data_IF_073589258955
#
_entry.id   IF_073589258955
#
_cell.length_a   1.000
_cell.length_b   1.000
_cell.length_c   1.000
_cell.angle_alpha   90.00
_cell.angle_beta   90.00
_cell.angle_gamma   90.00
#
_symmetry.space_group_name_H-M   'P 1'
#
loop_
_entity.id
_entity.type
_entity.pdbx_description
1 polymer ?
#
# COMPACT_ATOMS: atom_id res chain seq x y z
N UNK A 1 5.69 -19.94 5.17
CA UNK A 1 4.77 -19.10 6.30
C UNK A 1 4.47 -17.77 5.95
N UNK A 2 3.72 -17.30 5.79
CA UNK A 2 3.02 -16.31 5.12
C UNK A 2 3.33 -15.20 6.71
N UNK A 3 4.75 -14.30 6.60
CA UNK A 3 4.69 -13.27 7.27
C UNK A 3 3.54 -12.24 7.40
N UNK A 4 2.80 -12.64 8.66
CA UNK A 4 1.53 -12.31 9.69
C UNK A 4 2.03 -10.55 10.11
N UNK A 5 1.75 -9.75 9.56
CA UNK A 5 2.29 -8.50 10.05
C UNK A 5 2.66 -7.37 8.68
N UNK A 6 3.09 -7.92 7.61
CA UNK A 6 3.02 -6.70 6.63
C UNK A 6 2.25 -6.61 5.04
N UNK A 7 2.18 -5.83 5.08
CA UNK A 7 1.17 -5.44 3.86
C UNK A 7 2.23 -5.37 2.46
N UNK A 8 2.55 -5.87 1.36
CA UNK A 8 3.36 -6.89 0.41
C UNK A 8 3.08 -5.54 -0.68
N UNK A 9 4.35 -5.32 -1.22
CA UNK A 9 4.11 -4.54 -2.59
C UNK A 9 4.24 -5.34 -3.70
N UNK A 10 3.75 -5.41 -4.92
CA UNK A 10 3.92 -5.60 -6.28
C UNK A 10 5.14 -5.17 -6.90
N UNK A 11 6.69 -6.49 -7.30
CA UNK A 11 7.31 -5.78 -7.89
C UNK A 11 7.64 -5.43 -9.24
N UNK A 12 6.40 -5.87 -10.21
CA UNK A 12 6.03 -4.67 -10.80
C UNK A 12 5.48 -3.36 -10.84
N UNK A 13 5.09 -3.22 -9.92
CA UNK A 13 4.23 -1.82 -9.28
C UNK A 13 5.25 -1.20 -8.25
N UNK A 14 6.91 -1.48 -8.03
CA UNK A 14 7.56 -1.14 -7.34
C UNK A 14 7.51 0.39 -8.06
N UNK A 15 8.41 0.88 -8.85
CA UNK A 15 8.65 1.91 -9.59
C UNK A 15 7.62 3.14 -9.71
N UNK A 16 6.44 2.27 -10.10
CA UNK A 16 5.10 3.55 -9.89
C UNK A 16 4.91 4.18 -8.13
N UNK A 17 4.88 3.35 -7.34
CA UNK A 17 4.70 3.32 -5.73
C UNK A 17 5.69 4.17 -5.21
N UNK A 18 7.17 4.17 -6.33
CA UNK A 18 8.00 5.03 -5.87
C UNK A 18 7.77 6.78 -6.15
N UNK A 19 7.63 6.60 -7.84
CA UNK A 19 7.46 7.47 -8.49
C UNK A 19 6.44 8.74 -7.73
N UNK A 20 5.08 7.79 -7.25
CA UNK A 20 4.14 8.89 -6.56
C UNK A 20 4.49 8.99 -5.17
N UNK A 21 5.56 8.72 -4.56
CA UNK A 21 5.75 9.12 -2.94
C UNK A 21 6.82 10.18 -3.26
N UNK A 22 6.88 11.09 -2.32
CA UNK A 22 7.64 12.65 -2.02
C UNK A 22 9.03 11.82 -1.14
N UNK A 23 10.48 11.24 -2.40
CA UNK A 23 11.46 10.97 -1.76
C UNK A 23 12.49 11.58 -2.23
N UNK A 24 13.33 12.35 -2.14
CA UNK A 24 14.87 12.49 -2.33
C UNK A 24 14.72 13.35 -3.52
N UNK A 25 14.07 14.76 -3.52
CA UNK A 25 14.07 15.67 -4.45
C UNK A 25 12.43 15.59 -5.38
N UNK A 26 11.68 14.49 -4.74
CA UNK A 26 10.65 14.35 -5.82
C UNK A 26 9.99 14.64 -5.30
N UNK A 27 8.68 15.42 -5.94
CA UNK A 27 7.04 16.53 -5.08
C UNK A 27 6.23 15.08 -5.81
N UNK A 28 6.25 13.91 -5.56
CA UNK A 28 4.88 12.79 -5.81
C UNK A 28 4.02 13.31 -4.05
N UNK A 29 2.46 13.14 -4.56
CA UNK A 29 1.54 13.01 -4.00
C UNK A 29 1.30 13.02 -2.54
N UNK A 30 2.58 11.69 -2.73
CA UNK A 30 2.07 10.94 -1.15
C UNK A 30 3.32 11.16 -0.29
N UNK A 31 3.32 11.04 0.90
CA UNK A 31 4.32 11.22 1.94
C UNK A 31 5.18 10.20 2.16
N UNK A 32 4.13 9.13 2.58
CA UNK A 32 4.88 7.51 2.70
C UNK A 32 4.24 6.52 1.65
N UNK A 33 4.99 5.36 1.37
CA UNK A 33 4.57 3.89 1.06
C UNK A 33 3.71 3.81 1.37
N UNK A 34 3.24 3.97 2.74
CA UNK A 34 1.77 3.65 2.97
C UNK A 34 0.66 4.33 2.81
N UNK A 35 1.05 5.45 2.45
CA UNK A 35 -0.54 6.48 2.03
C UNK A 35 -0.51 6.37 0.48
N UNK A 36 0.42 5.91 -0.04
CA UNK A 36 0.12 5.59 -1.82
C UNK A 36 -0.34 3.97 -1.95
N UNK A 37 0.12 3.12 -0.87
CA UNK A 37 -1.34 1.53 -1.37
C UNK A 37 -2.43 2.02 -0.62
N UNK A 38 -2.76 2.52 0.95
CA UNK A 38 -3.77 3.16 1.53
C UNK A 38 -4.98 3.97 0.36
N UNK A 39 -3.94 4.54 -0.32
CA UNK A 39 -4.98 4.97 -1.58
C UNK A 39 -5.11 3.97 -3.12
N UNK A 40 -4.09 3.23 -3.30
CA UNK A 40 -4.62 2.40 -4.54
C UNK A 40 -5.10 1.66 -3.90
N UNK A 41 -5.52 1.11 -2.56
CA UNK A 41 -6.59 0.07 -1.96
C UNK A 41 -8.03 0.36 -2.35
N UNK A 42 -8.34 2.32 -1.58
CA UNK A 42 -9.40 2.24 -1.55
C UNK A 42 -9.72 2.64 -3.11
N UNK A 43 -9.22 2.86 -4.20
CA UNK A 43 -9.02 3.44 -5.48
C UNK A 43 -9.91 2.22 -6.13
N UNK A 44 -8.93 1.03 -6.02
CA UNK A 44 -9.43 -0.44 -6.44
C UNK A 44 -10.93 -0.74 -5.37
N UNK A 45 -11.39 -0.46 -4.58
CA UNK A 45 -12.48 -0.80 -4.35
C UNK A 45 -13.69 0.03 -4.83
N UNK A 46 -13.25 1.31 -4.94
CA UNK A 46 -14.43 1.98 -5.48
C UNK A 46 -14.29 1.78 -6.77
N UNK A 47 -13.47 1.26 -7.78
CA UNK A 47 -13.61 0.81 -8.84
C UNK A 47 -14.08 -0.79 -8.95
N UNK A 48 -14.30 -1.04 -8.15
CA UNK A 48 -14.10 -3.06 -7.65
C UNK A 48 -13.48 -3.80 -8.41
N UNK A 49 -12.33 -3.09 -8.55
CA UNK A 49 -11.03 -3.42 -9.81
C UNK A 49 -10.10 -4.16 -8.37
N UNK A 50 -9.45 -5.41 -8.10
CA UNK A 50 -8.47 -6.42 -7.62
C UNK A 50 -7.64 -6.89 -8.60
N UNK A 51 -6.61 -7.05 -8.41
CA UNK A 51 -5.22 -7.03 -9.25
C UNK A 51 -4.46 -8.21 -7.90
N UNK A 52 -3.97 -9.96 -8.81
CA UNK A 52 -3.40 -10.38 -7.72
C UNK A 52 -2.11 -9.52 -7.50
N UNK A 53 -1.42 -10.37 -6.24
CA UNK A 53 -0.25 -9.89 -6.33
C UNK A 53 0.80 -10.64 -6.93
N UNK A 54 1.68 -10.37 -8.28
CA UNK A 54 2.53 -11.44 -8.60
C UNK A 54 4.37 -11.70 -7.48
N UNK A 55 5.46 -10.77 -8.00
CA UNK A 55 6.55 -11.57 -7.31
C UNK A 55 6.10 -10.17 -6.08
N UNK A 56 6.59 -10.40 -5.12
CA UNK A 56 7.02 -9.02 -3.70
C UNK A 56 8.22 -8.30 -4.64
N UNK A 57 8.22 -6.84 -4.10
CA UNK A 57 9.12 -6.43 -4.06
C UNK A 57 9.72 -6.46 -2.57
N UNK A 58 11.25 -6.37 -2.48
CA UNK A 58 12.05 -6.66 -1.46
C UNK A 58 13.17 -5.48 -1.18
N UNK A 59 13.28 -4.61 -2.08
CA UNK A 59 14.29 -3.20 -1.82
C UNK A 59 12.96 -2.29 -1.32
N UNK A 60 12.92 -1.39 -2.89
CA UNK A 60 11.92 -0.12 -2.89
C UNK A 60 10.89 -0.41 -3.23
N UNK A 61 9.58 -0.22 -3.13
CA UNK A 61 9.38 -0.44 -1.40
C UNK A 61 9.48 -1.81 -0.98
N UNK A 62 10.00 -2.23 0.29
CA UNK A 62 9.84 -3.32 1.23
C UNK A 62 8.04 -3.38 1.46
N UNK A 63 8.26 -4.44 2.47
CA UNK A 63 7.13 -5.31 3.03
C UNK A 63 7.18 -4.08 4.06
N UNK A 64 6.27 -3.68 4.23
CA UNK A 64 5.25 -2.56 4.85
C UNK A 64 4.84 -3.11 6.43
N UNK A 65 5.26 -3.12 7.54
CA UNK A 65 5.01 -3.30 8.53
C UNK A 65 3.54 -2.97 8.84
N UNK A 66 2.95 -3.57 9.60
CA UNK A 66 0.99 -3.21 9.35
C UNK A 66 0.93 -2.35 10.84
N UNK A 67 1.81 -2.27 12.13
CA UNK A 67 2.05 -1.14 12.47
C UNK A 67 2.24 -0.23 12.25
N UNK A 68 2.96 -0.08 11.16
CA UNK A 68 3.01 1.42 10.52
C UNK A 68 1.93 2.28 9.82
N UNK A 69 1.08 1.34 9.32
CA UNK A 69 0.15 2.42 8.75
C UNK A 69 -0.63 2.63 10.28
N UNK A 70 -0.77 1.88 11.21
CA UNK A 70 -1.68 3.03 12.75
C UNK A 70 -0.41 3.99 13.22
N UNK A 71 0.78 4.07 12.82
CA UNK A 71 1.71 5.26 12.92
C UNK A 71 1.40 6.30 11.91
N UNK A 72 1.14 5.94 10.85
CA UNK A 72 0.34 7.47 9.66
C UNK A 72 -0.53 7.40 9.98
N UNK A 73 -1.51 7.23 10.39
CA UNK A 73 -3.33 7.14 10.74
C UNK A 73 -3.80 6.56 9.29
N UNK A 74 -3.12 5.36 8.91
CA UNK A 74 -3.78 4.68 7.94
C UNK A 74 -4.76 3.92 8.62
N UNK A 75 -4.47 2.95 9.92
CA UNK A 75 -5.56 2.15 10.17
C UNK A 75 -6.65 2.03 10.33
N UNK A 76 -7.66 3.41 10.12
CA UNK A 76 -9.25 3.20 10.50
C UNK A 76 -9.25 2.87 8.97
N UNK A 77 -8.67 3.64 8.08
CA UNK A 77 -8.69 3.20 6.59
C UNK A 77 -8.90 2.08 5.79
N UNK A 78 -7.93 1.62 6.43
CA UNK A 78 -7.74 0.24 6.25
C UNK A 78 -8.47 -1.08 6.89
N UNK A 79 -9.04 -0.59 8.11
CA UNK A 79 -10.26 -1.05 8.82
C UNK A 79 -11.43 -1.53 8.06
N UNK A 80 -12.00 -0.08 7.56
CA UNK A 80 -13.12 -0.08 6.67
C UNK A 80 -13.03 -0.62 5.37
N UNK A 81 -12.00 -0.49 4.80
CA UNK A 81 -11.81 -1.52 3.07
C UNK A 81 -12.07 -2.84 3.79
N UNK A 82 -11.53 -3.29 4.71
CA UNK A 82 -11.26 -4.61 5.49
C UNK A 82 -13.28 -5.23 5.29
N UNK A 83 -13.60 -4.22 6.49
CA UNK A 83 -15.06 -4.77 6.67
C UNK A 83 -16.17 -4.50 5.47
N UNK A 84 -16.01 -3.84 4.37
CA UNK A 84 -16.44 -3.45 3.21
C UNK A 84 -16.28 -4.65 1.98
N UNK A 85 -15.13 -5.24 2.14
CA UNK A 85 -14.73 -6.45 1.59
C UNK A 85 -15.10 -7.86 2.18
N UNK A 86 -15.85 -8.29 3.36
CA UNK A 86 -16.90 -8.98 4.23
C UNK A 86 -17.74 -9.19 3.91
N UNK A 87 -18.80 -7.72 3.61
CA UNK A 87 -20.37 -7.83 2.98
C UNK A 87 -20.55 -7.99 1.59
#
# INVERSE_FOLDING_TARGET
MAETGRIRVAKDKAELVKALTSSDGETGPFQTFADAIVFAAALGVKHKKRVPLGEISKREPSPIRVEYFASVGNDVVIKLLGITETQ
#
